data_IF_175891152913
#
_entry.id   IF_175891152913
#
_cell.length_a   1.000
_cell.length_b   1.000
_cell.length_c   1.000
_cell.angle_alpha   90.00
_cell.angle_beta   90.00
_cell.angle_gamma   90.00
#
_symmetry.space_group_name_H-M   'P 1'
#
loop_
_entity.id
_entity.type
_entity.pdbx_description
1 polymer ?
#
# COMPACT_ATOMS: atom_id res chain seq x y z
N UNK A 1 -9.79 10.52 3.91
CA UNK A 1 -8.54 9.89 4.88
C UNK A 1 -7.89 10.58 4.47
N UNK A 2 -7.15 11.81 5.58
CA UNK A 2 -6.15 12.01 5.15
C UNK A 2 -4.98 11.85 5.93
N UNK A 3 -3.72 12.43 4.88
CA UNK A 3 -2.61 11.70 4.87
C UNK A 3 -1.46 12.64 5.55
N UNK A 4 -0.76 12.55 6.93
CA UNK A 4 0.73 13.34 6.86
C UNK A 4 0.97 13.64 5.66
N UNK A 5 1.94 14.74 5.86
CA UNK A 5 2.81 15.69 4.60
C UNK A 5 3.37 14.52 3.78
N UNK A 6 4.13 13.59 4.66
CA UNK A 6 5.11 12.78 4.39
C UNK A 6 4.84 11.96 3.25
N UNK A 7 3.46 11.26 3.88
CA UNK A 7 2.61 10.21 2.98
C UNK A 7 2.29 10.83 1.49
N UNK A 8 1.32 11.63 2.10
CA UNK A 8 0.86 12.67 1.01
C UNK A 8 1.68 13.08 -0.57
N UNK A 9 3.19 13.17 -0.02
CA UNK A 9 4.08 13.77 -1.10
C UNK A 9 4.58 12.60 -1.57
N UNK A 10 4.58 11.33 -1.12
CA UNK A 10 5.10 10.06 -1.72
C UNK A 10 3.67 9.40 -2.70
N UNK A 11 2.56 9.69 -1.80
CA UNK A 11 1.28 8.88 -3.19
C UNK A 11 1.28 9.98 -4.14
N UNK A 12 1.93 11.18 -4.08
CA UNK A 12 1.35 12.16 -4.97
C UNK A 12 2.33 11.44 -6.01
N UNK A 13 3.45 10.62 -6.38
CA UNK A 13 4.43 10.57 -6.97
C UNK A 13 3.62 9.46 -7.72
N UNK A 14 2.77 8.62 -7.33
CA UNK A 14 2.04 7.69 -7.89
C UNK A 14 1.32 7.89 -9.18
N UNK A 15 1.78 7.43 -10.46
CA UNK A 15 1.06 7.49 -11.87
C UNK A 15 -0.30 7.20 -11.61
N UNK A 16 -1.41 7.58 -12.18
CA UNK A 16 -3.04 7.19 -12.11
C UNK A 16 -2.82 5.81 -12.84
N UNK A 17 -3.32 5.08 -12.56
CA UNK A 17 -3.61 3.90 -12.85
C UNK A 17 -2.79 2.94 -12.45
N UNK A 18 -1.95 3.13 -11.81
CA UNK A 18 -0.66 2.32 -11.39
C UNK A 18 -1.55 1.06 -10.58
N UNK A 19 -0.14 -0.11 -10.60
CA UNK A 19 -0.69 -1.06 -9.90
C UNK A 19 0.39 -0.98 -8.78
N UNK A 20 -0.19 -1.28 -7.45
CA UNK A 20 1.19 -0.16 -6.82
C UNK A 20 1.50 -1.80 -5.52
N UNK A 21 2.21 -1.65 -5.28
CA UNK A 21 3.24 -2.99 -3.82
C UNK A 21 3.68 -1.88 -2.80
N UNK A 22 2.95 -1.91 -1.56
CA UNK A 22 3.33 -0.99 -0.46
C UNK A 22 3.68 -2.00 0.55
N UNK A 23 5.22 -1.86 0.11
CA UNK A 23 6.19 -2.12 1.22
C UNK A 23 6.10 -2.14 2.84
N UNK A 24 6.56 -2.43 3.50
CA UNK A 24 6.23 -2.33 5.03
C UNK A 24 4.32 -1.22 5.29
N UNK A 25 3.81 -1.73 5.02
CA UNK A 25 2.54 -0.88 4.95
C UNK A 25 1.84 -0.53 6.33
N UNK A 26 2.42 -0.89 7.27
CA UNK A 26 1.83 -0.37 8.60
C UNK A 26 0.13 -0.81 8.56
N UNK A 27 -0.69 0.26 9.16
CA UNK A 27 -1.46 1.31 9.56
C UNK A 27 -2.32 0.77 7.69
N UNK A 28 -1.76 0.95 6.58
CA UNK A 28 -2.55 0.90 5.65
C UNK A 28 -3.23 2.11 4.83
N UNK A 29 -2.98 3.10 5.22
CA UNK A 29 -3.06 4.44 4.62
C UNK A 29 -2.49 5.21 3.52
N UNK A 30 -1.35 4.48 2.87
CA UNK A 30 -1.30 4.89 1.31
C UNK A 30 -1.86 3.91 0.68
N UNK A 31 -2.64 2.24 0.84
CA UNK A 31 -2.95 1.54 0.16
C UNK A 31 -4.21 2.25 0.03
N UNK A 32 -5.21 2.75 1.37
CA UNK A 32 -6.74 3.09 1.21
C UNK A 32 -6.56 4.33 0.58
N UNK A 33 -5.57 5.49 0.93
CA UNK A 33 -5.94 6.98 0.09
C UNK A 33 -5.71 6.33 -1.42
N UNK A 34 -4.76 5.82 -2.45
CA UNK A 34 -4.72 5.59 -3.58
C UNK A 34 -5.93 4.93 -3.86
N UNK A 35 -6.26 3.85 -3.28
CA UNK A 35 -7.60 3.50 -3.88
C UNK A 35 -9.14 4.68 -3.70
N UNK A 36 -8.87 4.91 -2.83
CA UNK A 36 -10.20 5.75 -2.44
C UNK A 36 -10.24 6.88 -3.68
N UNK A 37 -8.90 7.64 -3.81
CA UNK A 37 -8.75 8.97 -4.23
C UNK A 37 -8.49 8.10 -5.83
N UNK A 38 -8.89 6.92 -6.06
CA UNK A 38 -8.73 6.47 -7.95
C UNK A 38 -7.41 6.87 -8.52
N UNK A 39 -6.76 6.53 -7.76
CA UNK A 39 -5.68 6.50 -7.89
C UNK A 39 -4.77 5.34 -8.92
N UNK A 40 -4.61 4.61 -7.90
CA UNK A 40 -4.26 3.14 -8.05
C UNK A 40 -5.37 2.12 -8.96
N UNK A 41 -4.98 1.49 -9.76
CA UNK A 41 -6.05 0.43 -10.35
C UNK A 41 -5.84 -0.75 -9.23
N UNK A 42 -5.08 -1.15 -8.82
CA UNK A 42 -4.91 -2.46 -7.72
C UNK A 42 -3.42 -2.03 -6.86
N UNK A 43 -3.73 -2.62 -5.71
CA UNK A 43 -2.65 -1.82 -4.35
C UNK A 43 -2.61 -3.72 -3.59
N UNK A 44 -1.44 -4.13 -3.31
CA UNK A 44 -0.63 -4.53 -2.96
C UNK A 44 -0.05 -4.53 -1.66
N UNK A 45 -0.90 -4.19 -0.07
CA UNK A 45 -0.36 -4.44 0.95
C UNK A 45 0.96 -5.04 1.60
N UNK A 46 2.06 -4.86 2.02
CA UNK A 46 2.99 -5.80 2.24
C UNK A 46 3.64 -5.52 3.56
N UNK A 47 3.77 -6.59 4.81
CA UNK A 47 4.18 -6.41 5.78
C UNK A 47 4.86 -7.72 5.97
N UNK A 48 6.36 -7.58 6.65
CA UNK A 48 6.95 -9.48 6.60
C UNK A 48 6.55 -9.51 8.15
N UNK A 49 5.73 -8.01 8.79
CA UNK A 49 5.38 -8.46 10.12
C UNK A 49 3.65 -8.98 10.36
N UNK A 50 3.04 -9.65 11.00
CA UNK A 50 1.70 -9.61 11.36
C UNK A 50 1.21 -9.12 11.80
N UNK A 51 1.47 -8.35 13.25
CA UNK A 51 0.46 -7.56 13.69
C UNK A 51 0.41 -6.40 13.12
N UNK A 52 1.18 -5.60 12.10
CA UNK A 52 0.79 -4.85 11.19
C UNK A 52 0.18 -4.73 9.95
N UNK A 53 0.38 -5.95 9.13
CA UNK A 53 -0.39 -6.25 7.86
C UNK A 53 -1.91 -6.87 8.91
N UNK A 54 -1.94 -7.11 10.36
CA UNK A 54 -3.34 -7.64 10.29
C UNK A 54 -4.24 -5.84 10.53
N UNK A 55 -3.59 -4.73 10.81
CA UNK A 55 -3.58 -3.45 11.55
C UNK A 55 -4.19 -3.13 10.11
N UNK A 56 -3.43 -3.22 8.98
CA UNK A 56 -3.50 -2.93 7.52
C UNK A 56 -5.39 -3.35 7.35
N UNK A 57 -5.16 -4.28 7.27
CA UNK A 57 -5.88 -5.41 6.87
C UNK A 57 -7.36 -5.04 7.30
N UNK A 58 -7.22 -4.81 8.85
CA UNK A 58 -8.66 -4.10 9.70
C UNK A 58 -9.15 -2.98 8.97
N UNK A 59 -8.02 -2.07 8.71
CA UNK A 59 -8.13 -0.34 8.22
C UNK A 59 -9.05 -0.44 6.60
N UNK A 60 -8.56 -1.88 5.96
CA UNK A 60 -9.26 -1.82 4.52
C UNK A 60 -10.43 -2.01 4.17
N UNK A 61 -10.63 -3.16 5.35
CA UNK A 61 -12.18 -3.39 5.29
C UNK A 61 -13.46 -2.66 6.13
N UNK A 62 -12.18 -1.82 6.87
CA UNK A 62 -13.37 -1.03 7.81
C UNK A 62 -13.67 0.17 6.47
N UNK A 63 -12.97 0.14 5.39
CA UNK A 63 -13.15 1.39 4.55
C UNK A 63 -14.12 0.54 3.26
N UNK A 64 -14.01 -0.27 3.69
CA UNK A 64 -14.85 -1.40 2.36
C UNK A 64 -14.23 -1.83 1.29
N UNK A 65 -12.71 -2.11 1.56
CA UNK A 65 -11.93 -2.08 0.45
C UNK A 65 -11.33 -2.86 0.10
N UNK A 66 -11.69 -3.90 1.01
CA UNK A 66 -11.09 -5.68 0.91
C UNK A 66 -10.79 -6.03 -0.67
N UNK A 67 -11.51 -6.16 -1.37
CA UNK A 67 -11.89 -6.54 -2.90
C UNK A 67 -10.67 -5.54 -3.82
N UNK A 68 -10.54 -4.26 -3.74
CA UNK A 68 -9.37 -3.62 -4.32
C UNK A 68 -7.89 -3.43 -4.09
N UNK A 69 -7.87 -3.94 -2.78
CA UNK A 69 -6.73 -4.00 -1.31
C UNK A 69 -5.80 -5.56 -1.29
N UNK A 70 -5.08 -6.26 -1.95
CA UNK A 70 -4.87 -7.54 -1.48
C UNK A 70 -3.62 -7.50 -0.48
N UNK A 71 -3.89 -7.65 0.86
CA UNK A 71 -3.00 -8.19 2.47
C UNK A 71 -2.05 -9.00 1.75
N UNK A 72 -0.61 -8.86 1.69
CA UNK A 72 0.25 -10.31 1.71
C UNK A 72 1.48 -10.02 2.79
N UNK A 73 1.81 -11.07 3.62
CA UNK A 73 2.95 -11.15 4.71
C UNK A 73 4.08 -11.79 3.51
N UNK A 74 5.06 -10.57 3.88
CA UNK A 74 6.26 -10.83 2.19
C UNK A 74 7.37 -10.18 3.21
N UNK A 75 8.31 -10.91 3.23
CA UNK A 75 9.99 -10.16 3.34
C UNK A 75 10.22 -9.34 1.79
N UNK A 76 9.84 -7.66 1.84
CA UNK A 76 10.13 -7.23 1.03
C UNK A 76 9.10 -7.25 -0.35
N UNK A 77 9.48 -7.75 -1.72
CA UNK A 77 8.91 -8.18 -2.51
C UNK A 77 8.62 -9.39 -2.61
N UNK A 78 9.21 -10.29 -1.81
CA UNK A 78 9.13 -11.86 -2.37
C UNK A 78 7.49 -12.38 -2.02
N UNK A 79 6.60 -11.71 -1.95
CA UNK A 79 5.31 -12.64 -2.07
C UNK A 79 4.95 -11.55 -3.42
N UNK A 80 5.44 -10.99 -4.14
CA UNK A 80 4.89 -10.30 -5.67
C UNK A 80 5.49 -11.10 -6.62
N UNK A 81 5.12 -11.57 -7.67
CA UNK A 81 5.29 -12.33 -8.82
C UNK A 81 5.52 -10.93 -9.85
N UNK A 82 7.26 -11.17 -10.06
CA UNK A 82 7.14 -10.20 -11.66
C UNK A 82 6.17 -9.96 -12.27
N UNK A 83 5.64 -8.32 -12.67
CA UNK A 83 5.26 -8.23 -13.52
C UNK A 83 3.63 -7.86 -12.96
N UNK A 84 3.64 -8.13 -11.96
CA UNK A 84 1.81 -8.30 -10.98
C UNK A 84 2.27 -6.53 -11.04
N UNK A 85 2.91 -5.97 -10.13
CA UNK A 85 3.01 -4.47 -10.44
C UNK A 85 3.80 -3.65 -11.05
N UNK A 86 3.49 -2.53 -11.25
CA UNK A 86 4.25 -1.57 -11.72
C UNK A 86 5.00 -0.20 -11.29
N UNK A 87 4.52 -0.43 -9.89
CA UNK A 87 5.00 0.47 -8.56
C UNK A 87 5.35 0.14 -7.42
N UNK A 88 6.23 0.77 -6.83
CA UNK A 88 6.56 0.14 -5.51
C UNK A 88 7.14 1.08 -4.50
N UNK A 89 6.38 0.90 -3.46
CA UNK A 89 6.15 2.28 -2.32
C UNK A 89 7.07 1.32 -0.92
N UNK A 90 7.79 1.99 -0.03
CA UNK A 90 8.09 1.95 1.00
C UNK A 90 8.14 2.85 1.95
N UNK A 91 7.28 4.08 1.71
CA UNK A 91 7.64 4.81 2.83
C UNK A 91 6.87 4.63 4.27
N UNK A 92 6.36 3.43 4.35
CA UNK A 92 5.72 3.13 6.16
C UNK A 92 6.93 2.65 6.68
N UNK A 93 8.03 2.57 5.77
CA UNK A 93 9.71 1.64 6.82
C UNK A 93 10.54 3.18 6.90
N UNK A 94 9.85 4.64 7.13
CA UNK A 94 10.67 5.20 6.87
C UNK A 94 11.37 5.93 6.05
N UNK A 95 11.32 5.40 4.91
CA UNK A 95 12.62 5.31 3.53
C UNK A 95 11.73 6.23 2.81
N UNK A 96 10.96 6.13 2.53
CA UNK A 96 10.19 7.21 1.11
C UNK A 96 10.28 5.84 -0.49
N UNK A 97 10.43 6.32 -1.53
CA UNK A 97 10.37 6.28 -2.41
C UNK A 97 11.25 4.97 -2.68
N UNK A 98 11.32 3.76 -3.14
CA UNK A 98 11.93 2.81 -3.62
C UNK A 98 12.74 2.79 -5.09
#
# INVERSE_FOLDING_TARGET
>A
MELSKRLYAVASLVTEGASVADIGTDHGYIPIYLTEQKIASKVIALDINKGPLERARMHIIGHGLKDQIETRLSDGLKAVDPGEVDTMIAAGMGGGLV
#
